data_IF_789419366185
#
_entry.id   IF_789419366185
#
_cell.length_a   1.000
_cell.length_b   1.000
_cell.length_c   1.000
_cell.angle_alpha   90.00
_cell.angle_beta   90.00
_cell.angle_gamma   90.00
#
_symmetry.space_group_name_H-M   'P 1'
#
loop_
_entity.id
_entity.type
_entity.pdbx_description
1 polymer ?
#
# COMPACT_ATOMS: atom_id res chain seq x y z
N UNK A 1 8.08 16.07 4.66
CA UNK A 1 8.65 14.38 4.98
C UNK A 1 7.55 13.79 5.57
N UNK A 2 7.33 12.62 4.91
CA UNK A 2 5.81 11.36 5.38
C UNK A 2 7.00 10.94 6.26
N UNK A 3 5.62 10.89 7.81
CA UNK A 3 6.14 10.48 9.09
C UNK A 3 6.48 8.96 8.58
N UNK A 4 8.03 8.53 9.51
CA UNK A 4 8.39 7.35 9.34
C UNK A 4 7.48 6.20 9.76
N UNK A 5 6.39 5.43 9.22
CA UNK A 5 5.51 4.80 10.08
C UNK A 5 6.36 3.51 9.66
N UNK A 6 6.00 2.79 10.75
CA UNK A 6 6.54 1.22 10.84
C UNK A 6 6.36 0.23 10.23
N UNK A 7 6.94 -0.15 9.43
CA UNK A 7 6.13 -1.37 8.33
C UNK A 7 5.04 -2.16 9.07
N UNK A 8 5.20 -2.64 10.31
CA UNK A 8 4.00 -3.21 10.94
C UNK A 8 2.75 -2.49 10.90
N UNK A 9 3.20 -1.21 11.12
CA UNK A 9 1.90 -0.38 11.42
C UNK A 9 0.95 0.19 10.32
N UNK A 10 2.42 0.07 9.04
CA UNK A 10 1.65 0.08 7.71
C UNK A 10 0.77 -0.96 7.03
N UNK A 11 1.16 -1.65 7.24
CA UNK A 11 0.66 -2.94 7.33
C UNK A 11 -0.71 -3.39 7.46
N UNK A 12 -0.72 -2.81 9.33
CA UNK A 12 -1.71 -3.31 9.81
C UNK A 12 -3.00 -2.24 9.59
N UNK A 13 -2.98 -1.01 9.31
CA UNK A 13 -3.60 -0.15 8.45
C UNK A 13 -4.22 -0.21 7.17
N UNK A 14 -2.93 -0.87 6.28
CA UNK A 14 -3.63 -1.00 4.86
C UNK A 14 -4.82 -2.26 4.98
N UNK A 15 -4.12 -3.34 5.40
CA UNK A 15 -5.23 -4.42 6.17
C UNK A 15 -6.50 -4.22 6.45
N UNK A 16 -6.99 -3.42 7.70
CA UNK A 16 -7.51 -3.28 8.43
C UNK A 16 -8.68 -2.28 7.44
N UNK A 17 -8.10 -1.54 6.57
CA UNK A 17 -8.92 -1.03 5.27
C UNK A 17 -9.24 -1.25 3.98
N UNK A 18 -8.88 -2.29 4.15
CA UNK A 18 -9.64 -3.36 2.72
C UNK A 18 -8.29 -3.10 1.63
N UNK A 19 -6.77 -2.95 1.79
CA UNK A 19 -5.79 -3.09 1.26
C UNK A 19 -5.09 -3.97 1.18
N UNK A 20 -4.56 -4.80 0.56
CA UNK A 20 -3.58 -5.85 0.63
C UNK A 20 -2.95 -5.93 -0.58
N UNK A 21 -1.65 -6.02 -0.49
CA UNK A 21 -0.15 -5.99 -1.47
C UNK A 21 0.21 -7.26 -1.59
N UNK A 22 0.42 -7.91 -2.03
CA UNK A 22 1.40 -9.10 -2.19
C UNK A 22 1.93 -9.02 -3.70
N UNK A 23 2.89 -9.76 -3.70
CA UNK A 23 3.69 -10.66 -5.24
C UNK A 23 2.45 -11.83 -5.77
N UNK A 24 2.73 -11.30 -6.91
CA UNK A 24 1.92 -12.35 -8.30
C UNK A 24 3.10 -12.75 -9.33
N UNK A 25 3.08 -14.04 -9.27
CA UNK A 25 4.09 -14.31 -10.30
C UNK A 25 3.63 -14.49 -11.71
N UNK A 26 4.37 -14.19 -12.95
CA UNK A 26 4.08 -14.08 -14.06
C UNK A 26 5.14 -14.34 -14.87
N UNK A 27 4.02 -15.82 -15.71
CA UNK A 27 5.11 -16.68 -16.45
C UNK A 27 6.16 -17.37 -15.97
N UNK A 28 6.58 -17.87 -14.53
CA UNK A 28 7.80 -18.40 -13.79
C UNK A 28 8.92 -17.67 -13.97
N UNK A 29 9.17 -16.15 -14.82
CA UNK A 29 10.21 -15.85 -14.41
C UNK A 29 10.61 -14.36 -13.94
N UNK A 30 9.22 -13.78 -13.46
CA UNK A 30 9.34 -12.48 -12.74
C UNK A 30 7.97 -12.40 -11.91
N UNK A 31 8.14 -11.97 -10.83
CA UNK A 31 7.41 -11.27 -10.18
C UNK A 31 6.78 -9.73 -10.20
N UNK A 32 5.64 -9.41 -10.09
CA UNK A 32 4.40 -7.98 -10.12
C UNK A 32 4.29 -8.33 -8.67
N UNK A 33 4.04 -6.74 -8.15
CA UNK A 33 3.40 -6.55 -7.40
C UNK A 33 1.70 -6.09 -7.78
N UNK A 34 0.80 -7.20 -6.85
CA UNK A 34 -0.74 -6.71 -7.08
C UNK A 34 -1.56 -6.03 -5.74
N UNK A 35 -1.54 -4.93 -6.18
CA UNK A 35 -2.29 -3.97 -4.61
C UNK A 35 -3.88 -4.84 -5.22
N UNK A 36 -4.86 -5.38 -4.36
CA UNK A 36 -6.33 -5.30 -4.05
C UNK A 36 -6.51 -4.13 -3.40
N UNK A 37 -7.17 -2.94 -3.50
CA UNK A 37 -8.14 -2.24 -2.84
C UNK A 37 -9.14 -2.32 -3.14
N UNK A 38 -10.13 -3.04 -1.95
CA UNK A 38 -11.37 -3.49 -1.74
C UNK A 38 -11.80 -3.87 -3.07
N UNK A 39 -11.12 -4.59 -3.37
CA UNK A 39 -11.69 -5.59 -4.70
C UNK A 39 -11.63 -5.06 -5.73
N UNK A 40 -10.75 -3.96 -6.06
CA UNK A 40 -10.40 -3.33 -7.37
C UNK A 40 -8.36 -4.00 -7.32
N UNK A 41 -8.57 -4.63 -8.29
CA UNK A 41 -7.05 -5.21 -8.37
C UNK A 41 -5.87 -4.10 -9.16
N UNK A 42 -5.00 -3.72 -8.63
CA UNK A 42 -4.40 -3.03 -9.92
C UNK A 42 -3.05 -3.80 -9.43
N UNK A 43 -2.30 -4.18 -10.95
CA UNK A 43 -1.01 -5.12 -10.99
C UNK A 43 0.09 -3.46 -11.46
N UNK A 44 1.04 -3.56 -10.73
CA UNK A 44 2.27 -2.81 -10.76
C UNK A 44 2.87 -3.64 -12.10
N UNK A 45 3.55 -2.66 -13.51
CA UNK A 45 4.13 -3.05 -14.26
C UNK A 45 5.69 -3.50 -14.25
N UNK A 46 6.41 -3.11 -12.95
CA UNK A 46 7.58 -3.63 -12.70
C UNK A 46 7.49 -5.08 -12.62
N UNK A 47 8.85 -5.30 -13.09
CA UNK A 47 9.29 -7.12 -13.18
C UNK A 47 10.12 -7.15 -12.00
N UNK A 48 10.10 -7.44 -10.89
CA UNK A 48 10.96 -8.14 -10.20
C UNK A 48 11.74 -9.42 -10.11
N UNK A 49 13.09 -9.98 -10.10
CA UNK A 49 13.50 -11.10 -9.99
C UNK A 49 13.89 -11.78 -9.08
N UNK A 50 14.77 -10.64 -7.83
CA UNK A 50 15.41 -11.03 -6.85
C UNK A 50 14.35 -10.41 -5.52
N UNK A 51 14.40 -11.71 -4.56
CA UNK A 51 13.46 -11.69 -3.31
C UNK A 51 13.97 -9.81 -2.59
N UNK A 52 14.89 -9.19 -2.57
CA UNK A 52 15.22 -8.36 -2.18
C UNK A 52 14.25 -6.94 -2.37
N UNK A 53 14.23 -7.06 -3.79
CA UNK A 53 13.56 -5.99 -5.16
C UNK A 53 12.00 -6.40 -4.43
N UNK A 54 11.16 -7.35 -4.64
CA UNK A 54 10.13 -7.94 -4.01
C UNK A 54 9.74 -7.38 -2.80
N UNK A 55 10.61 -7.34 -1.91
CA UNK A 55 10.47 -7.29 -0.62
C UNK A 55 10.36 -5.64 -0.02
N UNK A 56 11.37 -4.93 -1.07
CA UNK A 56 11.55 -3.75 -0.92
C UNK A 56 10.87 -2.80 -1.23
N UNK A 57 10.01 -3.50 -2.92
CA UNK A 57 8.73 -2.91 -3.52
C UNK A 57 7.54 -3.13 -2.48
N UNK A 58 6.99 -4.33 -1.99
CA UNK A 58 5.91 -4.31 -0.84
C UNK A 58 6.10 -3.24 -0.24
N UNK A 59 6.95 -3.19 0.43
CA UNK A 59 7.41 -2.19 1.99
C UNK A 59 6.65 -0.73 1.48
N UNK A 60 7.41 -0.38 0.11
CA UNK A 60 7.61 0.91 -0.48
C UNK A 60 5.83 1.05 -0.42
N UNK A 61 4.97 0.23 -1.54
CA UNK A 61 3.82 0.10 -1.56
C UNK A 61 2.74 0.47 -0.33
N UNK A 62 3.37 -0.84 0.88
CA UNK A 62 2.39 -0.54 1.99
C UNK A 62 2.43 0.92 2.89
N UNK A 63 4.02 1.34 3.03
CA UNK A 63 3.95 2.88 3.05
C UNK A 63 3.23 4.16 2.18
N UNK A 64 3.31 3.37 1.13
CA UNK A 64 2.81 4.64 0.20
C UNK A 64 0.86 4.15 0.96
N UNK A 65 0.50 3.39 0.16
CA UNK A 65 -1.26 3.07 0.87
C UNK A 65 -1.31 3.95 1.98
N UNK A 66 -0.59 3.52 2.98
CA UNK A 66 -0.75 3.82 4.28
C UNK A 66 -0.62 5.40 4.63
N UNK A 67 0.25 5.83 4.41
CA UNK A 67 0.08 7.40 4.11
C UNK A 67 -1.04 7.99 3.36
N UNK A 68 -1.67 7.34 2.27
CA UNK A 68 -2.90 7.73 1.22
C UNK A 68 -4.01 7.94 2.29
N UNK A 69 -4.59 6.95 2.86
CA UNK A 69 -5.10 6.70 3.92
C UNK A 69 -5.54 7.89 5.15
N UNK A 70 -4.15 7.68 5.58
CA UNK A 70 -3.59 8.51 7.04
C UNK A 70 -4.44 10.04 6.53
N UNK A 71 -3.91 10.30 5.14
CA UNK A 71 -4.20 11.69 4.54
C UNK A 71 -5.41 12.22 4.54
N UNK A 72 -6.50 11.04 4.13
CA UNK A 72 -8.05 10.90 4.15
C UNK A 72 -8.61 11.04 5.02
N UNK A 73 -7.99 10.51 6.38
CA UNK A 73 -8.57 10.88 7.46
C UNK A 73 -8.73 12.15 7.98
N UNK A 74 -7.18 12.88 8.05
CA UNK A 74 -7.24 14.27 8.21
C UNK A 74 -7.81 15.12 7.35
N UNK A 75 -8.23 14.39 6.03
CA UNK A 75 -9.13 15.40 5.42
C UNK A 75 -10.34 15.19 6.29
N UNK A 76 -10.85 14.30 6.25
CA UNK A 76 -12.31 14.03 6.73
C UNK A 76 -12.40 14.77 8.09
N UNK A 77 -11.77 14.37 9.02
CA UNK A 77 -11.35 15.92 10.56
C UNK A 77 -11.86 17.28 10.10
N UNK A 78 -10.59 17.48 9.08
CA UNK A 78 -11.32 18.92 8.80
C UNK A 78 -12.34 19.04 8.28
N UNK A 79 -12.93 18.50 7.33
CA UNK A 79 -14.19 18.39 6.82
C UNK A 79 -15.47 19.15 7.97
N UNK A 80 -15.00 17.90 9.07
CA UNK A 80 -15.85 17.60 10.14
C UNK A 80 -16.50 18.66 11.08
N UNK A 81 -14.82 19.43 11.46
CA UNK A 81 -15.00 20.30 12.12
C UNK A 81 -15.11 21.61 11.51
N UNK A 82 -15.22 21.91 10.20
CA UNK A 82 -15.73 23.20 9.37
C UNK A 82 -17.26 23.28 9.15
N UNK A 83 -17.87 22.37 9.86
CA UNK A 83 -19.53 22.19 9.85
C UNK A 83 -19.83 22.39 10.96
N UNK A 84 -19.47 22.59 12.58
CA UNK A 84 -20.05 22.62 13.74
C UNK A 84 -19.75 24.23 13.94
#
# INVERSE_FOLDING_TARGET
MLKSIEISKAMSLCINNGVRIYPVTSMGKYVKIQVNNNGRKHTYPEELHRTKDINKSIIEKYKYYSNKILKQFEFHETITNYKK
#
